data_IF_518120492303
#
_entry.id   IF_518120492303
#
_cell.length_a   1.000
_cell.length_b   1.000
_cell.length_c   1.000
_cell.angle_alpha   90.00
_cell.angle_beta   90.00
_cell.angle_gamma   90.00
#
_symmetry.space_group_name_H-M   'P 1'
#
loop_
_entity.id
_entity.type
_entity.pdbx_description
1 polymer ?
#
# COMPACT_ATOMS: atom_id res chain seq x y z
N UNK A 1 19.91 7.08 9.43
CA UNK A 1 18.87 7.46 9.38
C UNK A 1 17.84 8.80 9.01
N UNK A 2 18.90 9.93 9.05
CA UNK A 2 18.34 11.06 8.00
C UNK A 2 18.35 11.38 6.79
N UNK A 3 19.29 10.34 6.01
CA UNK A 3 18.85 10.13 4.45
C UNK A 3 17.22 9.54 4.17
N UNK A 4 17.13 8.32 5.37
CA UNK A 4 16.13 7.59 5.17
C UNK A 4 14.49 8.32 5.16
N UNK A 5 14.45 9.34 6.33
CA UNK A 5 13.53 9.85 6.98
C UNK A 5 13.43 11.13 5.27
N UNK A 6 14.42 12.11 4.97
CA UNK A 6 14.32 12.38 3.82
C UNK A 6 13.53 11.87 2.17
N UNK A 7 14.23 10.46 2.09
CA UNK A 7 13.52 9.61 1.22
C UNK A 7 11.60 9.60 1.26
N UNK A 8 11.45 8.77 2.95
CA UNK A 8 10.35 8.92 2.50
C UNK A 8 9.22 10.65 3.12
N UNK A 9 10.24 11.63 3.01
CA UNK A 9 9.45 12.79 2.92
C UNK A 9 8.96 12.83 1.64
N UNK A 10 10.31 12.68 0.35
CA UNK A 10 10.34 12.97 -0.84
C UNK A 10 8.93 12.01 -1.61
N UNK A 11 9.35 10.60 -0.68
CA UNK A 11 7.86 9.67 -1.31
C UNK A 11 6.34 10.60 -1.07
N UNK A 12 6.28 10.98 0.36
CA UNK A 12 5.11 11.49 0.38
C UNK A 12 4.49 13.05 -0.20
N UNK A 13 5.15 14.13 -0.31
CA UNK A 13 5.64 15.26 -1.34
C UNK A 13 4.97 14.93 -2.83
N UNK A 14 5.93 14.27 -3.18
CA UNK A 14 6.43 14.22 -4.96
C UNK A 14 5.45 12.99 -5.56
N UNK A 15 4.74 11.86 -5.03
CA UNK A 15 3.78 11.12 -5.60
C UNK A 15 2.34 11.26 -5.45
N UNK A 16 2.03 11.29 -6.23
CA UNK A 16 0.37 11.25 -6.38
C UNK A 16 -0.66 10.16 -5.85
N UNK A 17 0.11 9.02 -6.28
CA UNK A 17 -0.35 7.71 -5.44
C UNK A 17 -0.62 7.33 -4.18
N UNK A 18 0.63 8.51 -3.30
CA UNK A 18 1.48 8.32 -1.68
C UNK A 18 -0.10 8.45 -1.32
N UNK A 19 -0.53 9.69 -1.77
CA UNK A 19 -1.94 10.22 -1.31
C UNK A 19 -3.17 9.01 -0.83
N UNK A 20 -3.23 8.08 -2.18
CA UNK A 20 -4.08 6.76 -1.74
C UNK A 20 -3.64 5.58 -0.80
N UNK A 21 -2.41 5.67 -1.17
CA UNK A 21 -1.99 4.35 -0.10
C UNK A 21 -1.94 5.22 0.97
N UNK A 22 -2.39 6.34 1.80
CA UNK A 22 -2.08 7.05 3.24
C UNK A 22 -3.61 7.11 3.52
N UNK A 23 -4.54 7.24 2.81
CA UNK A 23 -5.74 7.04 2.94
C UNK A 23 -6.45 5.79 3.10
N UNK A 24 -5.76 5.20 2.55
CA UNK A 24 -5.69 3.30 2.37
C UNK A 24 -5.42 2.79 3.75
N UNK A 25 -4.36 3.37 4.35
CA UNK A 25 -3.60 3.00 5.39
C UNK A 25 -4.31 3.56 6.89
N UNK A 26 -4.94 5.03 6.52
CA UNK A 26 -6.09 5.59 7.77
C UNK A 26 -6.52 4.73 7.62
N UNK A 27 -7.76 4.62 6.51
CA UNK A 27 -9.08 3.69 6.81
C UNK A 27 -8.97 2.39 7.21
N UNK A 28 -7.56 1.64 7.40
CA UNK A 28 -7.78 0.06 7.48
C UNK A 28 -7.34 0.02 9.06
N UNK A 29 -5.99 1.26 9.41
CA UNK A 29 -5.87 1.36 11.03
C UNK A 29 -7.19 1.91 11.39
N UNK A 30 -8.39 2.94 10.93
CA UNK A 30 -9.25 2.70 11.85
C UNK A 30 -9.88 2.22 12.02
N UNK A 31 -10.56 0.99 10.67
CA UNK A 31 -11.44 -0.32 11.17
C UNK A 31 -10.87 -1.31 12.04
N UNK A 32 -9.25 -1.23 11.79
CA UNK A 32 -8.80 -2.48 13.05
C UNK A 32 -9.53 -2.00 14.28
N UNK A 33 -9.01 -0.81 14.87
CA UNK A 33 -9.25 0.00 15.91
C UNK A 33 -10.71 -0.15 16.47
N UNK A 34 -11.66 -0.29 15.63
CA UNK A 34 -13.24 -0.01 15.59
C UNK A 34 -13.58 -1.66 15.62
N UNK A 35 -13.13 -2.64 15.20
CA UNK A 35 -13.83 -3.92 14.97
C UNK A 35 -13.00 -4.73 16.48
N UNK A 36 -11.50 -3.86 16.94
CA UNK A 36 -11.32 -4.69 17.80
C UNK A 36 -10.57 -6.11 17.08
N UNK A 37 -9.68 -5.88 15.77
CA UNK A 37 -8.59 -6.99 15.74
C UNK A 37 -8.20 -7.89 16.44
N UNK A 38 -7.73 -8.74 16.20
CA UNK A 38 -6.67 -9.53 17.29
C UNK A 38 -5.72 -9.29 17.09
N UNK A 39 -4.24 -9.71 17.72
CA UNK A 39 -3.14 -9.22 17.68
C UNK A 39 -2.27 -10.21 16.46
N UNK A 40 -2.93 -11.34 15.80
CA UNK A 40 -2.49 -12.04 14.74
C UNK A 40 -3.25 -11.11 13.47
N UNK A 41 -4.18 -10.31 13.35
CA UNK A 41 -5.13 -10.30 12.41
C UNK A 41 -4.20 -8.67 12.27
N UNK A 42 -3.50 -7.98 13.92
CA UNK A 42 -2.62 -6.92 13.83
C UNK A 42 -1.50 -7.01 12.76
N UNK A 43 -0.97 -8.09 12.79
CA UNK A 43 0.42 -8.76 12.16
C UNK A 43 0.28 -8.86 10.87
N UNK A 44 -0.74 -9.28 10.19
CA UNK A 44 -1.13 -9.24 8.79
C UNK A 44 -1.66 -8.13 8.65
N UNK A 45 -2.11 -7.37 9.08
CA UNK A 45 -2.55 -5.95 8.23
C UNK A 45 -1.30 -5.25 8.36
N UNK A 46 -0.13 -5.30 9.50
CA UNK A 46 0.97 -4.35 9.22
C UNK A 46 1.73 -4.62 8.19
N UNK A 47 1.95 -6.42 8.05
CA UNK A 47 2.88 -6.58 6.73
C UNK A 47 2.08 -6.11 5.64
N UNK A 48 0.80 -6.19 5.43
CA UNK A 48 0.17 -5.93 3.99
C UNK A 48 0.57 -4.33 3.85
N UNK A 49 0.44 -3.32 5.15
CA UNK A 49 0.66 -1.53 4.69
C UNK A 49 2.02 -1.96 4.22
N UNK A 50 3.35 -2.55 5.65
CA UNK A 50 4.23 -2.52 5.21
C UNK A 50 5.14 -2.57 3.95
N UNK A 51 4.20 -3.91 3.07
CA UNK A 51 4.84 -4.16 2.13
C UNK A 51 4.18 -3.29 0.71
N UNK A 52 2.52 -2.97 1.05
CA UNK A 52 3.04 -1.78 -0.47
C UNK A 52 3.13 -0.69 -0.17
N UNK A 53 3.71 -0.01 1.15
CA UNK A 53 4.69 1.04 0.99
C UNK A 53 5.85 0.78 0.79
N UNK A 54 6.72 -0.10 0.86
CA UNK A 54 7.63 -0.49 0.61
C UNK A 54 8.08 -0.56 -1.10
N UNK A 55 7.06 -1.48 -1.68
CA UNK A 55 6.92 -1.46 -2.85
C UNK A 55 6.85 -0.32 -4.20
N UNK A 56 5.86 0.47 -3.19
CA UNK A 56 5.72 1.92 -3.84
C UNK A 56 6.93 3.10 -3.86
N UNK A 57 7.59 2.69 -2.39
CA UNK A 57 8.92 3.66 -2.06
C UNK A 57 9.84 3.38 -3.43
N UNK A 58 10.38 1.41 -3.83
CA UNK A 58 11.01 1.39 -4.58
C UNK A 58 10.63 1.28 -6.00
N UNK A 59 9.31 1.53 -6.39
CA UNK A 59 9.03 1.61 -8.19
C UNK A 59 9.45 3.40 -7.85
N UNK A 60 9.09 4.02 -7.28
CA UNK A 60 9.39 5.53 -6.84
C UNK A 60 10.85 6.21 -7.36
N UNK A 61 11.93 5.38 -6.41
CA UNK A 61 13.10 5.62 -6.46
C UNK A 61 13.48 5.25 -7.99
N UNK A 62 13.05 3.99 -8.47
CA UNK A 62 13.42 3.33 -9.62
C UNK A 62 13.33 3.99 -11.04
N UNK A 63 11.91 4.83 -10.75
CA UNK A 63 11.63 6.05 -11.71
C UNK A 63 12.50 7.54 -11.93
N UNK A 64 12.84 7.54 -10.49
CA UNK A 64 13.67 8.56 -10.60
C UNK A 64 14.69 8.11 -11.53
N UNK A 65 15.27 6.89 -11.19
CA UNK A 65 16.82 6.59 -11.41
C UNK A 65 16.59 6.64 -12.82
N UNK A 66 15.83 5.65 -13.78
CA UNK A 66 15.33 5.50 -15.16
C UNK A 66 15.52 6.86 -15.36
N UNK A 67 15.10 8.20 -15.18
CA UNK A 67 14.65 9.25 -15.94
C UNK A 67 15.87 10.06 -15.38
N UNK A 68 16.71 9.52 -15.47
CA UNK A 68 18.35 9.92 -14.79
C UNK A 68 19.44 9.56 -16.09
N UNK A 69 19.03 7.98 -16.08
CA UNK A 69 20.13 7.36 -16.98
C UNK A 69 19.43 7.39 -18.24
N UNK A 70 18.04 7.48 -18.57
CA UNK A 70 17.59 7.52 -20.38
C UNK A 70 16.38 8.42 -20.39
N UNK A 71 16.43 9.92 -20.44
CA UNK A 71 15.53 10.81 -20.49
C UNK A 71 14.66 10.42 -21.74
N UNK A 72 15.45 10.07 -22.53
CA UNK A 72 14.88 9.76 -24.33
C UNK A 72 13.66 8.39 -23.52
N UNK A 73 12.86 7.92 -24.62
CA UNK A 73 12.50 6.51 -24.66
C UNK A 73 13.36 5.22 -24.80
N UNK A 74 12.89 4.38 -24.04
CA UNK A 74 13.93 3.42 -24.64
C UNK A 74 13.19 2.41 -23.86
N UNK A 75 13.14 1.23 -25.22
CA UNK A 75 12.03 -0.05 -24.65
C UNK A 75 11.99 -1.06 -23.64
N UNK A 76 13.53 -1.24 -22.94
CA UNK A 76 13.42 -1.89 -22.10
C UNK A 76 13.37 -1.06 -21.07
N UNK A 77 13.77 0.08 -20.95
CA UNK A 77 13.56 1.12 -19.41
C UNK A 77 12.09 1.33 -19.59
N UNK A 78 11.36 1.56 -20.49
CA UNK A 78 9.61 0.92 -20.25
C UNK A 78 9.17 -0.20 -19.81
N UNK A 79 10.15 -1.17 -20.07
CA UNK A 79 9.71 -2.77 -19.26
C UNK A 79 10.00 -2.95 -18.29
N UNK A 80 10.78 -2.16 -17.78
CA UNK A 80 11.42 -2.08 -16.35
C UNK A 80 10.37 -1.34 -15.31
N UNK A 81 9.88 -0.11 -16.02
CA UNK A 81 9.53 0.87 -15.18
C UNK A 81 7.98 0.21 -15.50
N UNK A 82 7.73 -0.37 -15.93
CA UNK A 82 5.96 -1.51 -16.08
C UNK A 82 6.02 -2.95 -14.65
N UNK A 83 7.18 -3.07 -15.01
CA UNK A 83 7.75 -4.34 -14.01
C UNK A 83 7.58 -3.75 -12.42
N UNK A 84 8.69 -2.70 -12.10
CA UNK A 84 7.89 -1.99 -11.24
C UNK A 84 6.75 -1.51 -10.65
N UNK A 85 5.66 -0.77 -11.37
CA UNK A 85 4.37 -0.58 -11.02
C UNK A 85 3.93 -1.78 -11.15
N UNK A 86 4.25 -3.36 -11.86
CA UNK A 86 3.41 -4.31 -11.65
C UNK A 86 3.27 -4.92 -10.28
N UNK A 87 5.01 -4.55 -9.64
CA UNK A 87 5.01 -5.23 -8.25
C UNK A 87 4.58 -4.12 -7.30
N UNK A 88 4.07 -3.21 -7.33
CA UNK A 88 2.79 -2.49 -6.50
C UNK A 88 1.52 -3.26 -6.22
N UNK A 89 1.05 -3.01 -8.07
CA UNK A 89 -0.12 -3.57 -8.02
C UNK A 89 -0.35 -5.04 -7.67
N UNK A 90 0.76 -6.09 -7.61
CA UNK A 90 0.63 -7.34 -6.77
C UNK A 90 0.53 -6.96 -5.58
N UNK A 91 1.52 -6.17 -4.84
CA UNK A 91 1.56 -6.24 -2.99
C UNK A 91 0.13 -5.33 -2.77
N UNK A 92 -0.60 -4.41 -3.60
CA UNK A 92 -1.53 -3.83 -3.32
C UNK A 92 -2.91 -4.85 -3.62
N UNK A 93 -2.81 -5.95 -4.11
CA UNK A 93 -3.75 -7.45 -4.89
C UNK A 93 -3.65 -8.04 -3.39
N UNK A 94 -2.41 -8.07 -2.64
CA UNK A 94 -1.59 -9.19 -1.68
C UNK A 94 -2.77 -8.53 -0.41
N UNK A 95 -2.57 -6.95 -0.64
CA UNK A 95 -2.80 -6.22 0.95
C UNK A 95 -4.45 -6.18 0.64
N UNK A 96 -5.31 -6.13 -0.30
CA UNK A 96 -6.57 -6.46 -0.45
C UNK A 96 -7.59 -7.47 -0.18
N UNK A 97 -6.46 -8.36 -0.29
CA UNK A 97 -6.99 -9.69 -0.05
C UNK A 97 -6.87 -10.04 1.28
N UNK A 98 -6.14 -9.74 2.02
CA UNK A 98 -5.50 -9.73 3.31
C UNK A 98 -6.78 -8.97 4.60
N UNK A 99 -7.03 -7.79 3.91
CA UNK A 99 -8.03 -6.89 4.07
C UNK A 99 -9.44 -7.85 4.42
N UNK A 100 -9.67 -7.87 3.39
CA UNK A 100 -10.92 -8.64 2.71
C UNK A 100 -11.20 -10.15 4.07
N UNK A 101 -9.98 -10.43 4.07
CA UNK A 101 -10.19 -11.73 4.87
C UNK A 101 -10.09 -11.80 6.45
N UNK A 102 -9.96 -10.59 6.84
CA UNK A 102 -9.87 -9.64 7.91
C UNK A 102 -10.86 -9.12 8.56
N UNK A 103 -11.51 -8.69 7.33
CA UNK A 103 -12.68 -7.04 8.10
C UNK A 103 -13.91 -8.18 7.29
N UNK A 104 -14.10 -8.82 6.46
CA UNK A 104 -15.28 -9.47 6.34
C UNK A 104 -16.36 -10.01 7.33
N UNK A 105 -15.44 -10.82 8.19
CA UNK A 105 -16.27 -11.84 8.97
C UNK A 105 -16.79 -10.75 10.29
N UNK A 106 -16.50 -9.13 10.74
CA UNK A 106 -16.22 -8.29 11.32
C UNK A 106 -17.59 -7.49 10.73
N UNK A 107 -17.21 -7.20 9.31
CA UNK A 107 -18.83 -6.76 8.81
C UNK A 107 -20.00 -7.30 8.82
N UNK A 108 -19.99 -8.67 8.52
CA UNK A 108 -20.87 -9.89 8.71
C UNK A 108 -21.82 -9.75 10.22
N UNK A 109 -20.61 -9.47 10.63
CA UNK A 109 -21.15 -9.65 12.53
C UNK A 109 -22.16 -8.56 12.80
N UNK A 110 -21.04 -7.12 12.63
CA UNK A 110 -21.96 -5.89 12.57
C UNK A 110 -23.25 -5.95 12.15
N UNK A 111 -23.78 -6.76 10.71
CA UNK A 111 -24.76 -6.12 10.15
C UNK A 111 -25.59 -7.23 10.84
N UNK A 112 -25.48 -8.60 11.38
CA UNK A 112 -26.50 -9.28 11.93
C UNK A 112 -27.06 -8.77 13.35
N UNK A 113 -26.21 -7.58 13.82
CA UNK A 113 -26.76 -6.86 15.02
C UNK A 113 -28.01 -6.19 14.48
N UNK A 114 -27.99 -5.54 13.52
CA UNK A 114 -28.73 -4.04 13.16
C UNK A 114 -30.19 -5.00 13.23
N UNK A 115 -31.30 -4.25 13.66
CA UNK A 115 -32.27 -4.79 13.21
C UNK A 115 -33.16 -4.50 11.55
N UNK A 116 -33.44 -5.47 11.65
CA UNK A 116 -34.29 -5.66 10.24
C UNK A 116 -33.47 -5.72 9.07
N UNK A 117 -32.25 -6.19 9.27
CA UNK A 117 -30.92 -6.47 8.11
C UNK A 117 -31.29 -8.49 7.52
#
# INVERSE_FOLDING_TARGET
MRHAIAGIRYLLRDQYNAWLHALATILVLASGFYFHVTPSEWLALTLAITMVWTAEALNTAFEYLCDVISPEFHPLVKKSKDIAAGAVLMSAIGAAAIGFIIFLPHVKSLLQLLPGV
#
